data_IF_645466926887
#
_entry.id   IF_645466926887
#
_cell.length_a   1.000
_cell.length_b   1.000
_cell.length_c   1.000
_cell.angle_alpha   90.00
_cell.angle_beta   90.00
_cell.angle_gamma   90.00
#
_symmetry.space_group_name_H-M   'P 1'
#
loop_
_entity.id
_entity.type
_entity.pdbx_description
1 polymer ?
#
# COMPACT_ATOMS: atom_id res chain seq x y z
N UNK A 1 -27.50 -0.89 -31.29
CA UNK A 1 -25.84 -0.17 -31.80
C UNK A 1 -24.90 -0.34 -30.76
N UNK A 2 -23.94 -1.38 -31.30
CA UNK A 2 -22.98 -1.39 -29.52
C UNK A 2 -21.83 -0.32 -29.71
N UNK A 3 -21.79 0.53 -29.32
CA UNK A 3 -20.58 1.17 -28.66
C UNK A 3 -19.40 0.68 -28.50
N UNK A 4 -18.68 0.69 -29.71
CA UNK A 4 -17.22 0.68 -29.59
C UNK A 4 -16.75 1.68 -28.66
N UNK A 5 -16.75 1.12 -27.46
CA UNK A 5 -15.67 2.71 -26.75
C UNK A 5 -13.74 2.46 -26.72
N UNK A 6 -12.89 3.40 -26.52
CA UNK A 6 -12.05 3.96 -26.98
C UNK A 6 -10.80 2.68 -27.29
N UNK A 7 -10.98 1.31 -26.38
CA UNK A 7 -10.14 0.63 -26.52
C UNK A 7 -10.48 -0.67 -27.38
N UNK A 8 -11.73 -0.98 -28.17
CA UNK A 8 -12.00 -2.65 -28.61
C UNK A 8 -12.72 -3.29 -27.07
N UNK A 9 -13.08 -2.52 -26.43
CA UNK A 9 -14.03 -2.83 -25.14
C UNK A 9 -15.50 -2.80 -25.30
N UNK A 10 -16.41 -3.26 -25.04
CA UNK A 10 -18.05 -3.26 -24.93
C UNK A 10 -18.33 -2.82 -24.23
N UNK A 11 -19.17 -2.12 -23.95
CA UNK A 11 -20.10 -1.72 -22.23
C UNK A 11 -21.08 -2.59 -22.15
N UNK A 12 -21.25 -2.80 -21.36
CA UNK A 12 -21.62 -4.00 -20.66
C UNK A 12 -23.40 -3.29 -19.63
N UNK A 13 -23.06 -2.52 -19.41
CA UNK A 13 -23.93 -1.59 -17.79
C UNK A 13 -23.11 -0.93 -17.32
N UNK A 14 -24.05 -0.01 -16.54
CA UNK A 14 -23.89 1.21 -15.09
C UNK A 14 -23.83 0.00 -14.40
N UNK A 15 -22.62 -0.04 -12.92
CA UNK A 15 -22.63 -0.06 -11.90
C UNK A 15 -22.51 1.47 -10.85
N UNK A 16 -23.24 1.46 -9.57
CA UNK A 16 -23.11 1.95 -9.05
C UNK A 16 -22.24 2.25 -7.94
N UNK A 17 -21.32 2.64 -6.57
CA UNK A 17 -20.58 2.30 -5.82
C UNK A 17 -20.58 4.06 -5.03
N UNK A 18 -20.63 4.06 -3.69
CA UNK A 18 -20.39 4.44 -3.14
C UNK A 18 -19.01 5.22 -2.67
N UNK A 19 -18.28 5.97 -2.87
CA UNK A 19 -17.06 6.61 -2.18
C UNK A 19 -16.96 7.52 -0.91
N UNK A 20 -16.06 7.35 -0.15
CA UNK A 20 -15.75 7.96 1.01
C UNK A 20 -14.99 8.91 0.26
N UNK A 21 -14.84 10.32 0.24
CA UNK A 21 -13.88 11.44 0.34
C UNK A 21 -13.47 12.34 0.88
N UNK A 22 -12.92 13.15 0.83
CA UNK A 22 -12.20 14.40 1.17
C UNK A 22 -13.81 15.55 1.27
N UNK A 23 -14.70 15.33 0.24
CA UNK A 23 -16.01 16.10 0.40
C UNK A 23 -17.12 15.56 0.35
N UNK A 24 -17.28 14.54 0.99
CA UNK A 24 -18.29 13.79 1.59
C UNK A 24 -18.16 11.97 1.03
N UNK A 25 -19.34 11.59 1.68
CA UNK A 25 -19.51 10.12 0.37
C UNK A 25 -20.47 10.58 -0.88
N UNK A 26 -19.70 10.57 -1.69
CA UNK A 26 -19.87 10.28 -3.18
C UNK A 26 -20.61 9.14 -3.76
N UNK A 27 -21.82 9.19 -4.60
CA UNK A 27 -22.13 8.25 -5.25
C UNK A 27 -21.74 8.62 -7.11
N UNK A 28 -20.64 7.44 -7.21
CA UNK A 28 -20.47 7.44 -8.68
C UNK A 28 -21.09 6.67 -9.27
N UNK A 29 -21.80 6.80 -10.57
CA UNK A 29 -22.13 6.00 -11.62
C UNK A 29 -21.34 5.54 -12.80
N UNK A 30 -20.92 4.29 -12.86
CA UNK A 30 -19.48 4.03 -13.57
C UNK A 30 -20.13 3.01 -14.77
N UNK A 31 -19.32 3.03 -15.80
CA UNK A 31 -19.93 2.00 -16.90
C UNK A 31 -18.77 0.73 -16.57
N UNK A 32 -19.35 -0.43 -16.68
CA UNK A 32 -18.94 -1.71 -16.66
C UNK A 32 -18.26 -1.91 -18.22
N UNK A 33 -17.24 -1.93 -18.38
CA UNK A 33 -16.76 -2.51 -19.51
C UNK A 33 -15.98 -4.49 -20.12
N UNK A 34 -16.80 -4.52 -21.01
CA UNK A 34 -15.76 -5.97 -21.20
C UNK A 34 -14.93 -6.34 -22.27
N UNK A 35 -13.86 -6.77 -22.11
CA UNK A 35 -13.08 -6.64 -23.10
C UNK A 35 -13.23 -7.82 -24.02
N UNK A 36 -12.32 -8.36 -24.74
CA UNK A 36 -12.50 -9.75 -25.79
C UNK A 36 -12.03 -11.00 -25.37
N UNK A 37 -11.30 -10.89 -24.31
CA UNK A 37 -10.94 -12.01 -23.33
C UNK A 37 -12.03 -12.47 -22.15
N UNK A 38 -12.95 -11.61 -22.36
CA UNK A 38 -14.10 -11.45 -20.72
C UNK A 38 -14.00 -11.28 -19.73
N UNK A 39 -12.62 -10.49 -19.34
CA UNK A 39 -12.55 -9.47 -18.21
C UNK A 39 -13.35 -8.14 -18.06
N UNK A 40 -13.96 -7.97 -16.35
CA UNK A 40 -15.17 -6.77 -16.72
C UNK A 40 -13.52 -6.03 -16.17
N UNK A 41 -14.06 -4.42 -16.57
CA UNK A 41 -13.12 -3.42 -16.05
C UNK A 41 -14.10 -2.22 -15.90
N UNK A 42 -13.13 -1.08 -14.73
CA UNK A 42 -14.11 0.25 -14.49
C UNK A 42 -13.24 0.48 -14.99
N UNK A 43 -13.07 1.68 -16.18
CA UNK A 43 -12.12 2.93 -16.90
C UNK A 43 -12.15 3.75 -15.77
N UNK A 44 -12.91 4.22 -15.27
CA UNK A 44 -13.54 5.28 -14.32
C UNK A 44 -12.50 5.07 -13.06
N UNK A 45 -12.87 3.94 -12.65
CA UNK A 45 -11.84 3.85 -10.70
C UNK A 45 -10.25 3.55 -11.41
N UNK A 46 -9.56 3.36 -12.39
CA UNK A 46 -8.79 2.98 -13.47
C UNK A 46 -7.82 4.44 -12.82
N UNK A 47 -8.64 5.53 -14.14
CA UNK A 47 -8.05 6.45 -14.08
C UNK A 47 -8.51 7.35 -12.89
N UNK A 48 -9.15 7.38 -11.89
CA UNK A 48 -9.41 8.20 -10.47
C UNK A 48 -8.29 7.23 -9.47
N UNK A 49 -7.71 6.24 -9.67
CA UNK A 49 -7.21 5.40 -8.72
C UNK A 49 -7.84 4.58 -7.84
N UNK A 50 -8.95 4.57 -8.13
CA UNK A 50 -9.48 3.89 -6.95
C UNK A 50 -9.51 2.16 -6.82
N UNK A 51 -8.73 2.00 -5.65
CA UNK A 51 -8.54 -0.05 -5.92
C UNK A 51 -9.32 -0.45 -6.13
N UNK A 52 -9.63 -1.78 -6.29
CA UNK A 52 -10.47 -2.47 -6.72
C UNK A 52 -10.96 -3.06 -5.30
N UNK A 53 -12.42 -2.95 -5.27
CA UNK A 53 -13.34 -2.90 -4.30
C UNK A 53 -13.23 -1.98 -2.85
N UNK A 54 -12.84 -1.23 -3.05
CA UNK A 54 -12.10 0.12 -1.63
C UNK A 54 -13.32 1.33 -2.09
N UNK A 55 -14.31 1.51 -1.11
CA UNK A 55 -15.02 2.35 -0.84
C UNK A 55 -14.54 3.62 -0.49
N UNK A 56 -13.04 3.69 -0.28
CA UNK A 56 -12.21 4.51 0.51
C UNK A 56 -11.96 5.40 -0.84
N UNK A 57 -11.58 6.74 -1.10
CA UNK A 57 -11.08 7.35 -2.29
C UNK A 57 -9.72 7.63 -1.91
N UNK A 58 -8.89 7.70 -3.02
CA UNK A 58 -7.29 7.89 -3.22
C UNK A 58 -6.68 8.56 -2.22
N UNK A 59 -7.48 9.62 -2.09
CA UNK A 59 -6.71 10.78 -1.54
C UNK A 59 -7.10 10.40 0.32
N UNK A 60 -8.64 10.26 0.54
CA UNK A 60 -8.77 9.50 2.12
C UNK A 60 -7.65 8.48 2.30
N UNK A 61 -7.95 7.76 1.75
CA UNK A 61 -6.97 6.39 2.02
C UNK A 61 -5.40 7.07 2.45
N UNK A 62 -4.61 7.85 1.29
CA UNK A 62 -3.26 8.12 1.25
C UNK A 62 -3.54 8.71 2.94
N UNK A 63 -4.47 10.10 3.04
CA UNK A 63 -3.95 10.51 4.43
C UNK A 63 -4.52 9.92 5.67
N UNK A 64 -5.55 8.72 5.36
CA UNK A 64 -5.40 7.52 6.39
C UNK A 64 -4.20 6.75 7.20
N UNK A 65 -3.98 6.41 6.13
CA UNK A 65 -2.53 5.30 6.11
C UNK A 65 -1.07 6.37 6.54
N UNK A 66 -1.02 7.56 5.87
CA UNK A 66 -0.08 8.47 6.11
C UNK A 66 -0.20 9.07 7.85
N UNK A 67 -1.65 9.22 8.30
CA UNK A 67 -1.37 9.46 9.56
C UNK A 67 -1.19 8.45 10.97
N UNK A 68 -1.31 7.15 10.39
CA UNK A 68 -1.17 6.06 10.96
C UNK A 68 0.46 5.64 11.25
N UNK A 69 1.61 6.31 10.50
CA UNK A 69 2.57 6.50 10.91
C UNK A 69 3.19 7.02 12.47
N UNK A 70 2.27 8.13 12.89
CA UNK A 70 2.50 8.73 13.88
C UNK A 70 1.37 8.50 15.18
N UNK A 71 0.34 8.03 14.66
CA UNK A 71 -0.83 7.91 15.63
C UNK A 71 -1.84 6.15 15.83
N UNK A 72 -2.08 6.12 16.48
CA UNK A 72 -3.01 4.80 16.76
C UNK A 72 -4.15 4.89 15.85
N UNK A 73 -4.60 3.70 15.63
CA UNK A 73 -5.98 4.04 14.27
C UNK A 73 -6.99 4.67 15.06
N UNK A 74 -7.21 4.67 16.36
CA UNK A 74 -8.39 4.90 17.01
C UNK A 74 -8.23 6.74 17.31
N UNK A 75 -6.97 7.22 17.30
CA UNK A 75 -6.44 8.50 17.53
C UNK A 75 -6.68 9.09 15.86
N UNK A 76 -6.33 8.22 15.01
CA UNK A 76 -6.81 8.49 13.39
C UNK A 76 -8.02 8.85 13.17
N UNK A 77 -8.70 7.76 13.68
CA UNK A 77 -10.21 8.03 13.27
C UNK A 77 -10.76 9.60 14.41
N UNK A 78 -10.48 9.43 15.39
CA UNK A 78 -10.61 10.87 16.06
C UNK A 78 -10.38 12.01 15.40
N UNK A 79 -9.01 12.08 14.97
CA UNK A 79 -8.59 13.55 14.35
C UNK A 79 -9.14 13.47 13.16
N UNK A 80 -9.63 12.23 12.16
CA UNK A 80 -10.15 12.60 10.99
C UNK A 80 -11.28 12.96 11.20
N UNK A 81 -12.24 12.10 11.80
CA UNK A 81 -13.48 12.37 11.84
C UNK A 81 -13.98 13.86 12.78
N UNK A 82 -12.50 14.77 13.65
CA UNK A 82 -13.13 15.80 13.74
C UNK A 82 -12.89 16.59 12.53
N UNK A 83 -12.01 16.45 11.53
CA UNK A 83 -12.28 17.21 10.60
C UNK A 83 -12.84 17.18 9.49
N UNK A 84 -13.03 15.62 8.85
CA UNK A 84 -14.36 15.23 8.07
C UNK A 84 -15.58 14.59 8.61
N UNK A 85 -16.17 14.82 9.01
CA UNK A 85 -17.51 13.87 10.12
C UNK A 85 -18.09 12.22 9.75
N UNK A 86 -17.56 12.19 7.96
CA UNK A 86 -17.45 11.15 7.44
C UNK A 86 -16.73 10.13 7.23
N UNK A 87 -15.52 10.47 7.92
CA UNK A 87 -13.87 9.56 7.81
C UNK A 87 -14.32 8.56 7.95
N UNK A 88 -13.40 7.33 7.33
CA UNK A 88 -13.35 6.24 7.87
C UNK A 88 -12.76 5.46 9.20
N UNK A 89 -13.57 4.86 9.52
CA UNK A 89 -13.47 4.23 11.46
C UNK A 89 -12.02 3.78 11.16
N UNK A 90 -11.66 3.16 12.54
CA UNK A 90 -9.91 2.89 12.92
C UNK A 90 -9.83 1.47 12.21
N UNK A 91 -11.12 0.41 12.33
CA UNK A 91 -11.14 -0.53 11.49
C UNK A 91 -10.46 -0.53 9.98
N UNK A 92 -10.94 0.09 9.05
CA UNK A 92 -10.61 0.35 8.06
C UNK A 92 -9.44 1.28 7.77
N UNK A 93 -8.82 2.02 8.72
CA UNK A 93 -7.61 2.39 8.78
C UNK A 93 -6.49 1.55 9.19
N UNK A 94 -7.15 0.54 9.68
CA UNK A 94 -6.05 -0.74 10.07
C UNK A 94 -6.25 -1.12 8.65
N UNK A 95 -6.70 -1.46 8.40
CA UNK A 95 -6.94 -2.77 6.86
C UNK A 95 -6.39 -2.17 5.58
N UNK A 96 -6.78 -0.43 5.78
CA UNK A 96 -5.82 0.24 4.55
C UNK A 96 -4.23 0.09 4.69
N UNK A 97 -3.86 0.44 5.84
CA UNK A 97 -2.55 0.31 6.27
C UNK A 97 -2.04 -1.18 6.15
N UNK A 98 -2.96 -1.88 6.75
CA UNK A 98 -2.13 -3.43 6.32
C UNK A 98 -2.24 -3.69 5.06
N UNK A 99 -3.52 -3.74 4.18
CA UNK A 99 -2.73 -3.67 2.48
C UNK A 99 -1.50 -2.94 1.88
N UNK A 100 -1.22 -2.24 2.79
CA UNK A 100 -0.11 -0.82 1.87
C UNK A 100 1.23 -2.21 2.49
N UNK A 101 1.46 -2.18 3.88
CA UNK A 101 2.08 -2.95 4.36
C UNK A 101 2.46 -4.50 3.84
N UNK A 102 1.44 -4.86 3.56
CA UNK A 102 1.67 -6.56 2.95
C UNK A 102 2.27 -6.30 1.24
N UNK A 103 1.97 -5.57 0.68
CA UNK A 103 2.17 -5.16 -0.31
C UNK A 103 3.85 -4.75 -0.67
N UNK A 104 4.45 -4.13 0.82
CA UNK A 104 5.68 -4.23 0.49
C UNK A 104 6.97 -5.33 1.33
N UNK A 105 5.90 -6.19 2.36
CA UNK A 105 6.33 -7.25 2.64
C UNK A 105 6.48 -8.17 1.82
N UNK A 106 5.45 -8.55 0.63
CA UNK A 106 5.75 -9.58 -0.44
C UNK A 106 6.70 -8.97 -1.78
N UNK A 107 7.12 -7.69 -1.78
CA UNK A 107 8.24 -7.56 -2.21
C UNK A 107 9.09 -7.32 -2.13
N UNK A 108 9.52 -7.44 -0.94
CA UNK A 108 10.62 -7.76 -0.19
C UNK A 108 10.79 -8.89 0.39
N UNK A 109 10.15 -9.99 0.42
CA UNK A 109 10.02 -11.26 -0.10
C UNK A 109 10.47 -11.48 -1.10
N UNK A 110 10.36 -11.41 -2.20
CA UNK A 110 10.17 -11.52 -3.93
C UNK A 110 12.32 -11.21 -3.51
N UNK A 111 12.52 -10.36 -3.16
CA UNK A 111 13.84 -9.78 -3.59
C UNK A 111 14.70 -10.52 -2.66
N UNK A 112 14.81 -11.12 -1.64
CA UNK A 112 15.09 -11.92 -0.71
C UNK A 112 15.03 -13.26 -1.28
N UNK A 113 13.98 -13.83 -1.81
CA UNK A 113 14.28 -15.05 -2.65
C UNK A 113 14.80 -14.95 -3.98
N UNK A 114 14.96 -14.38 -4.61
CA UNK A 114 15.71 -13.62 -5.72
C UNK A 114 17.30 -13.96 -5.35
N UNK A 115 17.75 -13.45 -4.04
CA UNK A 115 18.94 -13.18 -3.67
C UNK A 115 19.42 -14.23 -3.33
N UNK A 116 18.76 -15.21 -2.40
CA UNK A 116 19.12 -16.23 -1.57
C UNK A 116 19.19 -17.51 -1.99
N UNK A 117 18.06 -17.24 -3.12
CA UNK A 117 17.91 -18.79 -3.83
C UNK A 117 18.14 -18.47 -5.41
N UNK A 118 18.26 -17.67 -6.30
CA UNK A 118 18.10 -17.28 -7.55
C UNK A 118 19.45 -16.99 -7.54
N UNK A 119 20.39 -16.47 -6.62
CA UNK A 119 21.93 -15.63 -6.31
C UNK A 119 22.16 -14.25 -6.84
N UNK A 120 20.77 -13.55 -7.61
CA UNK A 120 20.30 -12.41 -7.90
C UNK A 120 20.52 -11.34 -7.08
N UNK A 121 22.29 -10.54 -7.69
CA UNK A 121 22.90 -10.20 -6.24
C UNK A 121 22.16 -8.71 -7.08
N UNK A 122 21.59 -7.73 -6.22
CA UNK A 122 20.63 -7.07 -6.17
C UNK A 122 21.48 -5.54 -7.07
N UNK A 123 21.03 -4.61 -7.80
CA UNK A 123 21.73 -3.56 -8.61
C UNK A 123 22.71 -2.79 -7.24
N UNK A 124 23.86 -3.23 -7.20
CA UNK A 124 24.73 -2.21 -6.77
C UNK A 124 25.14 -1.25 -7.60
N UNK A 125 26.04 -0.20 -7.06
CA UNK A 125 27.25 0.64 -7.64
C UNK A 125 28.32 -0.15 -7.27
N UNK A 126 28.85 -1.21 -7.59
CA UNK A 126 29.91 -2.06 -7.71
C UNK A 126 30.93 -1.44 -7.04
N UNK A 127 30.87 -0.93 -5.35
CA UNK A 127 31.78 -0.40 -4.44
C UNK A 127 32.62 -1.27 -3.99
N UNK A 128 33.79 -1.80 -4.30
CA UNK A 128 34.82 -2.20 -3.26
C UNK A 128 35.25 -0.82 -2.32
N UNK A 129 34.94 -1.54 -0.92
CA UNK A 129 35.47 -0.72 0.30
C UNK A 129 36.82 -1.61 1.34
N UNK A 130 37.67 -1.72 1.79
CA UNK A 130 38.64 -1.89 2.41
C UNK A 130 38.00 -2.33 3.45
N UNK A 131 37.10 -1.49 4.23
CA UNK A 131 36.34 -1.86 5.70
C UNK A 131 35.21 -1.46 5.31
N UNK A 132 34.29 -2.78 5.99
CA UNK A 132 32.62 -2.30 6.22
C UNK A 132 32.48 -2.50 7.82
N UNK A 133 31.73 -1.30 7.94
CA UNK A 133 31.01 -1.35 9.11
C UNK A 133 30.09 -1.69 8.97
N UNK A 134 28.72 -2.64 10.09
CA UNK A 134 27.70 -2.78 9.77
C UNK A 134 27.53 -2.46 11.47
N UNK A 135 26.37 -1.68 12.06
CA UNK A 135 25.60 -1.10 13.50
C UNK A 135 24.53 -1.77 13.23
N UNK A 136 23.80 -2.50 14.35
CA UNK A 136 22.90 -3.46 14.36
C UNK A 136 22.07 -2.97 15.64
N UNK A 137 20.92 -2.35 15.45
CA UNK A 137 19.97 -1.61 16.67
C UNK A 137 18.79 -2.75 16.94
N UNK A 138 18.72 -3.16 18.29
CA UNK A 138 17.59 -4.44 18.67
C UNK A 138 16.17 -3.58 18.34
N UNK A 139 15.44 -3.27 18.27
CA UNK A 139 13.93 -2.92 18.85
C UNK A 139 13.24 -3.84 19.31
N UNK A 140 12.73 -4.19 20.54
CA UNK A 140 11.97 -4.97 21.48
C UNK A 140 10.55 -5.12 21.30
N UNK A 141 9.39 -5.53 21.15
CA UNK A 141 7.92 -5.25 20.65
C UNK A 141 7.61 -6.08 20.99
N UNK A 142 6.34 -6.09 22.04
CA UNK A 142 5.37 -6.64 22.61
C UNK A 142 4.10 -7.23 21.61
N UNK A 143 4.40 -8.39 21.30
CA UNK A 143 3.52 -9.38 20.52
C UNK A 143 2.03 -9.51 21.40
N UNK A 144 0.95 -8.98 20.57
CA UNK A 144 -0.47 -9.54 21.17
C UNK A 144 -0.61 -10.46 20.12
N UNK A 145 -1.26 -11.63 20.56
CA UNK A 145 -1.99 -13.30 20.03
C UNK A 145 -1.00 -13.77 19.38
N UNK A 146 0.55 -13.83 19.82
CA UNK A 146 0.83 -14.96 19.42
C UNK A 146 2.25 -15.89 20.16
N UNK A 147 2.06 -16.88 20.15
CA UNK A 147 2.91 -17.83 20.58
C UNK A 147 3.97 -17.40 21.75
N UNK A 148 5.16 -16.12 21.12
CA UNK A 148 5.77 -15.70 21.72
C UNK A 148 5.27 -14.22 22.04
N UNK A 149 5.81 -13.75 23.35
CA UNK A 149 5.12 -12.63 24.14
C UNK A 149 5.90 -11.21 23.32
N UNK A 150 7.56 -11.35 22.91
CA UNK A 150 7.70 -10.16 22.44
C UNK A 150 8.90 -10.73 21.40
N UNK A 151 9.20 -9.36 20.60
CA UNK A 151 9.63 -9.97 18.95
C UNK A 151 10.58 -8.68 19.39
N UNK A 152 11.70 -9.13 18.54
CA UNK A 152 12.88 -8.25 18.08
C UNK A 152 13.06 -8.21 16.99
N UNK A 153 13.06 -6.65 16.17
CA UNK A 153 13.25 -6.38 15.49
C UNK A 153 14.69 -5.35 15.23
N UNK A 154 15.45 -6.02 14.51
CA UNK A 154 16.74 -5.47 13.80
C UNK A 154 17.37 -4.13 13.10
N UNK A 155 17.99 -3.38 13.42
CA UNK A 155 17.55 -2.30 12.06
C UNK A 155 19.15 -2.22 12.27
N UNK A 156 19.77 -2.47 10.91
CA UNK A 156 21.45 -2.19 10.56
C UNK A 156 21.63 -1.07 9.93
N UNK A 157 22.65 0.19 10.60
CA UNK A 157 23.24 0.99 9.55
C UNK A 157 24.51 1.01 9.32
N UNK A 158 24.94 1.38 7.73
CA UNK A 158 26.02 0.71 7.17
C UNK A 158 26.94 2.55 7.21
N UNK A 159 27.79 2.20 7.88
CA UNK A 159 29.18 3.22 7.65
C UNK A 159 30.36 2.88 6.59
N UNK A 160 30.87 3.75 5.67
CA UNK A 160 31.53 2.92 4.94
C UNK A 160 33.11 3.95 4.89
N UNK A 161 34.22 3.88 5.69
CA UNK A 161 35.25 4.48 5.68
C UNK A 161 36.32 4.22 4.37
N UNK A 162 36.10 5.88 3.53
CA UNK A 162 37.29 5.23 2.36
C UNK A 162 38.23 5.24 3.12
N UNK A 163 39.11 4.36 2.40
CA UNK A 163 40.69 4.26 2.48
C UNK A 163 41.56 5.11 1.59
N UNK A 164 41.87 6.66 1.43
CA UNK A 164 42.37 7.17 1.05
C UNK A 164 43.81 6.03 0.79
N UNK A 165 44.49 5.72 -0.14
CA UNK A 165 45.86 4.70 -0.69
C UNK A 165 46.13 5.35 -2.26
#
# INVERSE_FOLDING_TARGET
MKEEGALGMKVVGFREKWVISLFGDIKLRRRLYRDKKGNCHFLLDKRIGLDKGSHVSPMMKKLAVQSSTDYTFREVESIMKAIFPWAVSYTTVHNLSNRVANSHIEEEEKKIKALYEDGVVPESKGKAVSYLFMEADGINISLQREKERKAEIKGDCLRRLGGDS
#
